data_IF_682935569277
#
_entry.id   IF_682935569277
#
_cell.length_a   1.000
_cell.length_b   1.000
_cell.length_c   1.000
_cell.angle_alpha   90.00
_cell.angle_beta   90.00
_cell.angle_gamma   90.00
#
_symmetry.space_group_name_H-M   'P 1'
#
loop_
_entity.id
_entity.type
_entity.pdbx_description
1 polymer ?
#
# COMPACT_ATOMS: atom_id res chain seq x y z
N UNK A 1 4.47 7.12 10.23
CA UNK A 1 5.21 8.55 10.32
C UNK A 1 7.03 8.42 10.37
N UNK A 2 7.80 8.79 9.69
CA UNK A 2 9.28 8.43 10.15
C UNK A 2 9.50 9.14 12.16
N UNK A 3 9.93 8.55 12.36
CA UNK A 3 10.26 8.59 14.00
C UNK A 3 11.26 10.16 14.27
N UNK A 4 10.76 10.94 15.45
CA UNK A 4 11.66 12.37 15.15
C UNK A 4 12.72 12.26 15.96
N UNK A 5 13.36 11.46 16.39
CA UNK A 5 14.57 11.04 17.24
C UNK A 5 15.13 9.88 16.79
N UNK A 6 16.60 10.40 16.12
CA UNK A 6 17.26 9.55 15.49
C UNK A 6 17.66 8.42 16.65
N UNK A 7 18.43 7.26 15.95
CA UNK A 7 18.58 5.93 16.86
C UNK A 7 19.88 6.30 17.11
N UNK A 8 20.13 6.21 18.83
CA UNK A 8 21.71 6.52 19.12
C UNK A 8 22.55 5.45 18.58
N UNK A 9 23.67 6.36 18.83
CA UNK A 9 24.81 5.18 17.87
C UNK A 9 25.66 4.00 19.94
N UNK A 10 25.68 2.83 18.99
CA UNK A 10 25.88 2.34 20.24
C UNK A 10 27.16 2.59 20.95
N UNK A 11 27.61 2.92 22.17
CA UNK A 11 28.84 2.88 23.34
C UNK A 11 29.90 2.39 22.81
N UNK A 12 31.07 2.26 22.45
CA UNK A 12 31.89 1.20 22.57
C UNK A 12 32.26 0.88 23.73
N UNK A 13 32.36 -0.61 23.60
CA UNK A 13 32.62 -1.41 24.79
C UNK A 13 34.01 -1.56 24.93
N UNK A 14 34.68 -1.47 26.28
CA UNK A 14 35.87 -1.49 26.98
C UNK A 14 36.88 -2.39 26.21
N UNK A 15 36.32 -3.88 25.53
CA UNK A 15 37.35 -4.45 24.87
C UNK A 15 37.14 -4.57 23.00
N UNK A 16 36.91 -3.26 23.02
CA UNK A 16 36.26 -2.90 21.68
C UNK A 16 37.50 -2.95 20.74
N UNK A 17 38.71 -2.51 20.98
CA UNK A 17 39.98 -2.26 20.59
C UNK A 17 40.59 -3.40 20.50
N UNK A 18 40.62 -4.49 21.01
CA UNK A 18 41.51 -5.29 22.12
C UNK A 18 40.33 -7.24 21.21
N UNK A 19 39.16 -6.66 21.29
CA UNK A 19 38.31 -8.08 20.91
C UNK A 19 38.06 -8.18 19.52
N UNK A 20 38.32 -8.30 17.99
CA UNK A 20 37.79 -8.58 16.75
C UNK A 20 36.45 -8.64 16.76
N UNK A 21 35.87 -9.76 17.51
CA UNK A 21 34.31 -9.96 17.04
C UNK A 21 33.88 -9.35 18.00
N UNK A 22 34.23 -8.65 19.20
CA UNK A 22 33.09 -7.62 19.35
C UNK A 22 33.21 -6.14 18.74
N UNK A 23 34.71 -5.63 18.20
CA UNK A 23 34.86 -4.64 17.46
C UNK A 23 33.95 -5.12 16.00
N UNK A 24 33.68 -6.21 15.41
CA UNK A 24 33.06 -6.12 14.35
C UNK A 24 31.60 -6.33 14.43
N UNK A 25 31.10 -6.50 15.77
CA UNK A 25 29.48 -6.20 16.05
C UNK A 25 29.23 -5.07 16.28
N UNK A 26 30.14 -4.10 17.02
CA UNK A 26 30.00 -2.67 17.42
C UNK A 26 29.68 -2.21 16.06
N UNK A 27 30.68 -2.70 14.86
CA UNK A 27 31.06 -1.58 14.14
C UNK A 27 29.42 -2.08 12.73
N UNK A 28 29.76 -2.98 13.03
CA UNK A 28 27.72 -3.69 11.83
C UNK A 28 26.26 -2.62 13.13
N UNK A 29 26.59 -2.40 14.23
CA UNK A 29 25.66 -2.26 14.90
C UNK A 29 25.44 -0.50 14.47
N UNK A 30 26.59 -0.04 14.99
CA UNK A 30 26.95 1.70 14.32
C UNK A 30 26.77 1.97 12.95
N UNK A 31 26.81 1.55 12.19
CA UNK A 31 26.44 0.99 10.23
C UNK A 31 25.02 1.28 10.04
N UNK A 32 24.30 0.08 10.92
CA UNK A 32 22.96 0.04 10.65
C UNK A 32 22.23 1.02 11.46
N UNK A 33 22.73 1.65 12.77
CA UNK A 33 22.03 2.61 12.98
C UNK A 33 22.12 4.16 12.15
N UNK A 34 23.31 4.42 11.67
CA UNK A 34 23.69 5.61 10.78
C UNK A 34 23.06 5.08 9.15
N UNK A 35 22.51 3.54 8.82
CA UNK A 35 22.03 3.67 8.40
C UNK A 35 20.64 3.53 7.95
N UNK A 36 20.05 3.59 8.79
CA UNK A 36 18.41 4.07 9.63
C UNK A 36 18.35 5.13 9.70
N UNK A 37 19.50 6.06 10.31
CA UNK A 37 18.69 7.62 10.57
C UNK A 37 19.46 8.33 9.58
N UNK A 38 20.14 7.56 8.14
CA UNK A 38 19.99 8.30 7.03
C UNK A 38 19.01 8.12 6.42
N UNK A 39 18.64 6.87 6.14
CA UNK A 39 17.11 6.73 5.70
C UNK A 39 15.56 7.58 6.18
N UNK A 40 15.59 7.85 7.61
CA UNK A 40 14.56 8.67 7.78
C UNK A 40 14.78 10.11 7.48
N UNK A 41 15.89 10.96 7.78
CA UNK A 41 16.00 12.31 7.16
C UNK A 41 15.55 12.81 6.13
N UNK A 42 15.34 12.12 4.87
CA UNK A 42 14.65 12.51 3.75
C UNK A 42 12.99 12.45 3.75
N UNK A 43 12.74 10.93 4.40
CA UNK A 43 11.18 11.12 5.19
C UNK A 43 10.60 11.91 5.95
N UNK A 44 11.44 12.48 7.05
CA UNK A 44 10.85 13.82 7.97
C UNK A 44 10.77 14.84 7.37
N UNK A 45 11.85 15.23 6.12
CA UNK A 45 11.77 16.64 5.84
C UNK A 45 10.55 16.09 4.68
N UNK A 46 10.23 15.81 3.77
CA UNK A 46 9.05 15.45 2.44
C UNK A 46 7.79 15.31 4.18
N UNK A 47 7.57 14.87 5.24
CA UNK A 47 6.54 15.57 5.91
C UNK A 47 5.96 16.97 6.33
N UNK A 48 7.70 17.34 6.64
CA UNK A 48 7.78 18.68 7.11
C UNK A 48 7.47 19.79 5.80
N UNK A 49 8.00 19.56 4.77
CA UNK A 49 7.46 20.29 3.94
C UNK A 49 6.27 20.23 3.24
N UNK A 50 5.29 19.04 3.46
CA UNK A 50 3.99 18.98 2.96
C UNK A 50 2.77 19.22 3.75
N UNK A 51 3.57 19.27 5.12
CA UNK A 51 2.68 19.79 5.75
C UNK A 51 2.44 21.40 5.83
N UNK A 52 3.90 21.82 5.75
CA UNK A 52 4.01 23.53 5.24
C UNK A 52 3.68 23.98 4.19
N UNK A 53 3.37 23.36 3.14
CA UNK A 53 2.77 23.53 1.91
C UNK A 53 1.47 23.52 1.85
N UNK A 54 0.54 22.63 2.49
CA UNK A 54 -0.36 22.19 2.85
C UNK A 54 -1.16 23.31 3.58
N UNK A 55 -0.32 23.54 4.60
CA UNK A 55 -1.18 25.59 5.43
C UNK A 55 -0.86 26.47 4.49
N UNK A 56 0.25 26.24 3.84
CA UNK A 56 -0.07 27.62 2.67
C UNK A 56 -1.11 27.78 1.71
N UNK A 57 -1.49 26.46 0.96
CA UNK A 57 -2.25 26.27 0.03
C UNK A 57 -3.90 26.00 0.71
N UNK A 58 -4.05 25.72 1.93
CA UNK A 58 -5.22 25.82 3.06
C UNK A 58 -6.03 27.25 2.74
N UNK A 59 -5.75 28.12 2.28
CA UNK A 59 -6.16 29.04 2.42
C UNK A 59 -6.73 29.61 0.62
N UNK A 60 -6.54 28.95 0.46
CA UNK A 60 -7.04 28.74 -1.46
C UNK A 60 -7.84 27.63 -1.50
N UNK A 61 -9.46 28.10 -2.39
CA UNK A 61 -10.69 27.81 -2.39
C UNK A 61 -10.28 26.05 -3.40
N UNK A 62 -9.41 26.14 -4.79
CA UNK A 62 -9.17 25.08 -4.85
C UNK A 62 -7.33 25.63 -5.81
N UNK A 63 -6.78 24.36 -6.04
CA UNK A 63 -5.47 24.09 -6.46
C UNK A 63 -5.60 23.29 -7.84
N UNK A 64 -4.08 23.52 -8.69
CA UNK A 64 -4.32 22.69 -9.77
C UNK A 64 -2.71 22.05 -9.98
N UNK A 65 -2.54 20.23 -10.23
CA UNK A 65 -1.49 19.91 -10.06
C UNK A 65 -0.75 20.02 -11.94
N UNK A 66 0.39 20.65 -11.95
CA UNK A 66 0.55 20.57 -14.03
C UNK A 66 1.57 19.21 -13.63
N UNK A 67 1.34 18.70 -14.69
CA UNK A 67 2.14 17.65 -15.18
C UNK A 67 2.76 17.71 -16.22
N UNK A 68 4.08 16.83 -15.83
CA UNK A 68 5.24 15.99 -17.09
C UNK A 68 4.85 15.13 -17.49
N UNK A 69 5.26 14.76 -18.37
CA UNK A 69 4.96 12.79 -19.21
C UNK A 69 6.26 12.73 -19.35
N UNK A 70 6.52 11.31 -18.79
CA UNK A 70 8.08 10.70 -19.28
C UNK A 70 8.40 10.05 -21.22
N UNK A 71 9.40 9.93 -21.17
CA UNK A 71 9.63 9.34 -22.49
C UNK A 71 8.42 8.21 -22.81
N UNK A 72 7.79 7.47 -22.11
CA UNK A 72 6.93 6.92 -22.56
C UNK A 72 5.44 7.07 -22.05
N UNK A 73 5.50 8.50 -21.69
CA UNK A 73 3.50 9.38 -21.58
C UNK A 73 3.20 9.18 -20.45
N UNK A 74 3.95 8.62 -19.57
CA UNK A 74 3.57 8.57 -17.96
C UNK A 74 3.29 9.61 -17.62
N UNK A 75 2.18 10.00 -16.89
CA UNK A 75 1.82 11.38 -16.59
C UNK A 75 2.28 11.95 -15.21
N UNK A 76 3.09 12.67 -14.91
CA UNK A 76 3.67 12.72 -13.45
C UNK A 76 3.32 14.25 -12.59
N UNK A 77 2.74 14.32 -11.83
CA UNK A 77 2.90 15.92 -10.99
C UNK A 77 4.20 16.21 -10.97
N UNK A 78 4.45 17.88 -11.15
CA UNK A 78 5.50 18.80 -11.11
C UNK A 78 5.89 18.70 -9.65
N UNK A 79 4.98 19.26 -8.74
CA UNK A 79 5.52 19.40 -7.45
C UNK A 79 5.73 17.96 -6.97
N UNK A 80 6.71 18.33 -5.91
CA UNK A 80 7.36 17.62 -5.18
C UNK A 80 7.22 16.48 -4.00
N UNK A 81 6.32 17.88 -3.42
CA UNK A 81 6.10 17.18 -1.96
C UNK A 81 4.34 16.90 -1.83
N UNK A 82 3.17 18.01 -1.93
CA UNK A 82 2.36 17.89 -1.74
C UNK A 82 1.58 18.06 -3.39
N UNK A 83 1.57 16.48 -3.61
CA UNK A 83 0.98 16.08 -5.00
C UNK A 83 0.02 15.14 -4.84
N UNK A 84 -0.89 14.33 -5.72
CA UNK A 84 -2.03 13.27 -6.03
C UNK A 84 -1.16 12.50 -5.87
N UNK A 85 -0.35 11.76 -6.49
CA UNK A 85 0.49 10.35 -6.07
C UNK A 85 1.31 10.43 -5.21
N UNK A 86 1.21 11.27 -4.63
CA UNK A 86 2.11 10.84 -2.83
C UNK A 86 1.78 9.84 -1.94
N UNK A 87 2.63 9.92 -1.00
CA UNK A 87 2.06 9.15 -0.10
C UNK A 87 1.11 8.82 0.97
N UNK A 88 0.68 8.28 1.33
CA UNK A 88 -0.44 7.91 2.15
C UNK A 88 -0.80 9.42 2.93
N UNK A 89 -0.41 9.85 3.56
CA UNK A 89 -0.47 11.13 4.12
C UNK A 89 -0.83 12.47 3.18
N UNK A 90 0.10 12.69 2.43
CA UNK A 90 -0.18 13.23 0.99
C UNK A 90 -1.33 13.45 0.46
N UNK A 91 -2.33 12.04 -0.19
CA UNK A 91 -3.69 12.14 -0.71
C UNK A 91 -4.12 11.77 0.01
N UNK A 92 -4.55 11.66 1.56
CA UNK A 92 -5.43 12.09 2.67
C UNK A 92 -5.46 13.83 3.05
N UNK A 93 -4.37 14.60 2.43
CA UNK A 93 -4.11 16.17 2.90
C UNK A 93 -5.09 16.88 1.32
N UNK A 94 -5.24 16.36 0.08
CA UNK A 94 -5.90 16.55 -0.94
C UNK A 94 -7.48 15.92 -1.30
N UNK A 95 -8.16 16.50 -1.81
CA UNK A 95 -9.79 16.05 -2.23
C UNK A 95 -9.96 17.08 -3.49
N UNK A 96 -11.03 16.72 -3.91
CA UNK A 96 -11.26 17.20 -5.17
C UNK A 96 -12.39 18.32 -4.53
N UNK A 97 -12.01 19.36 -6.05
CA UNK A 97 -12.99 20.71 -4.75
C UNK A 97 -13.95 21.08 -5.62
N UNK A 98 -14.81 20.43 -6.48
CA UNK A 98 -15.75 20.04 -6.95
C UNK A 98 -16.73 18.59 -6.42
N UNK A 99 -17.23 19.02 -5.65
CA UNK A 99 -17.87 17.52 -5.08
C UNK A 99 -19.42 17.24 -5.61
N UNK A 100 -19.25 16.03 -5.46
CA UNK A 100 -20.88 15.47 -6.28
C UNK A 100 -21.71 15.08 -5.18
N UNK A 101 -22.83 15.12 -5.58
CA UNK A 101 -23.70 14.48 -4.31
C UNK A 101 -24.32 12.67 -4.66
N UNK A 102 -24.05 12.19 -3.40
CA UNK A 102 -24.32 10.66 -3.90
C UNK A 102 -26.06 10.45 -3.37
N UNK A 103 -26.27 10.07 -4.85
CA UNK A 103 -28.18 10.30 -5.09
C UNK A 103 -27.97 8.54 -4.90
N UNK A 104 -27.49 7.80 -5.06
CA UNK A 104 -27.61 6.31 -5.41
C UNK A 104 -26.84 5.35 -4.56
N UNK A 105 -27.55 4.07 -4.13
CA UNK A 105 -26.67 3.24 -2.95
C UNK A 105 -25.75 2.60 -3.28
N UNK A 106 -25.78 2.80 -4.89
CA UNK A 106 -24.17 2.55 -5.70
C UNK A 106 -22.97 2.94 -5.59
N UNK A 107 -23.41 4.68 -5.57
CA UNK A 107 -22.56 5.65 -5.22
C UNK A 107 -22.34 5.54 -3.86
N UNK A 108 -22.93 5.08 -2.46
CA UNK A 108 -22.74 5.40 -1.61
C UNK A 108 -21.88 3.94 -0.81
N UNK A 109 -22.14 2.91 -2.30
CA UNK A 109 -21.06 1.42 -1.40
C UNK A 109 -19.87 2.00 -2.47
N UNK A 110 -19.51 2.65 -2.77
CA UNK A 110 -18.08 3.27 -3.49
C UNK A 110 -17.57 3.84 -1.88
N UNK A 111 -17.97 4.84 -1.56
CA UNK A 111 -17.71 5.05 -0.03
C UNK A 111 -16.92 4.13 0.99
N UNK A 112 -17.93 3.08 0.85
CA UNK A 112 -18.03 1.80 2.05
C UNK A 112 -16.53 1.46 1.10
N UNK A 113 -16.88 0.67 0.09
CA UNK A 113 -15.43 0.43 -1.02
C UNK A 113 -14.09 0.74 -0.29
N UNK A 114 -14.31 2.22 -0.29
CA UNK A 114 -12.51 3.49 -0.54
C UNK A 114 -12.53 2.93 1.14
N UNK A 115 -13.72 2.97 2.09
CA UNK A 115 -12.96 2.86 3.48
C UNK A 115 -12.71 2.05 3.92
N UNK A 116 -13.01 0.70 3.26
CA UNK A 116 -12.92 -0.75 3.12
C UNK A 116 -10.87 -0.90 2.60
N UNK A 117 -11.64 -0.26 1.30
CA UNK A 117 -9.83 -0.67 1.09
C UNK A 117 -8.30 0.16 1.72
N UNK A 118 -9.11 1.72 2.21
CA UNK A 118 -7.93 2.31 2.67
C UNK A 118 -7.62 1.34 4.39
N UNK A 119 -8.41 0.72 4.67
CA UNK A 119 -8.11 -0.22 5.86
C UNK A 119 -7.22 -1.36 5.52
N UNK A 120 -7.16 -1.64 4.68
CA UNK A 120 -6.50 -3.00 4.18
C UNK A 120 -7.90 -4.17 3.31
N UNK A 121 -8.33 -4.20 3.68
CA UNK A 121 -9.88 -4.88 2.68
C UNK A 121 -9.80 -4.76 1.27
N UNK A 122 -8.98 -4.90 1.14
CA UNK A 122 -8.62 -4.57 -0.88
C UNK A 122 -8.66 -5.61 -1.73
N UNK A 123 -8.60 -7.24 -0.97
CA UNK A 123 -8.86 -8.30 -1.62
C UNK A 123 -9.57 -8.91 -1.80
N UNK A 124 -10.81 -9.04 -0.96
CA UNK A 124 -12.21 -9.12 -0.86
C UNK A 124 -12.84 -8.58 -1.70
N UNK A 125 -14.31 -9.03 -2.41
CA UNK A 125 -15.51 -9.06 -3.37
C UNK A 125 -15.88 -7.41 -2.74
N UNK A 126 -16.13 -6.59 -4.08
CA UNK A 126 -16.99 -5.64 -3.51
C UNK A 126 -17.92 -5.46 -2.47
N UNK A 127 -18.75 -6.43 -2.42
CA UNK A 127 -19.84 -6.65 -1.61
C UNK A 127 -19.53 -6.90 -0.13
N UNK A 128 -18.29 -7.64 0.01
CA UNK A 128 -17.76 -7.77 1.12
C UNK A 128 -17.28 -6.58 1.76
N UNK A 129 -16.60 -5.85 0.94
CA UNK A 129 -16.05 -4.90 1.85
C UNK A 129 -16.93 -3.73 2.06
N UNK A 130 -18.23 -3.88 1.51
CA UNK A 130 -19.49 -2.76 2.07
C UNK A 130 -19.94 -3.10 2.88
N UNK A 131 -20.33 -4.92 3.26
CA UNK A 131 -20.15 -5.68 4.40
C UNK A 131 -19.56 -5.31 5.73
N UNK A 132 -17.99 -5.45 5.13
CA UNK A 132 -16.86 -4.98 6.42
C UNK A 132 -17.75 -3.58 6.90
N UNK A 133 -17.50 -3.00 6.26
CA UNK A 133 -18.25 -1.71 6.68
C UNK A 133 -19.10 -1.27 8.16
N UNK A 134 -20.06 -1.56 8.04
CA UNK A 134 -21.31 -1.89 8.38
C UNK A 134 -21.13 -2.53 9.66
N UNK A 135 -19.66 -3.35 9.37
CA UNK A 135 -19.60 -4.43 10.47
C UNK A 135 -18.97 -4.24 11.35
N UNK A 136 -17.85 -3.11 10.88
CA UNK A 136 -16.77 -2.07 11.92
C UNK A 136 -17.34 -0.46 12.11
N UNK A 137 -18.56 -0.48 11.78
CA UNK A 137 -19.15 1.13 11.88
C UNK A 137 -18.92 0.99 12.98
N UNK A 138 -19.03 1.22 14.57
CA UNK A 138 -18.66 1.64 15.73
C UNK A 138 -17.15 2.35 15.76
N UNK A 139 -16.22 1.02 14.78
CA UNK A 139 -14.74 1.56 14.93
C UNK A 139 -14.90 2.45 13.70
N UNK A 140 -15.48 2.58 13.04
CA UNK A 140 -15.36 3.94 11.74
C UNK A 140 -15.79 4.87 12.66
N UNK A 141 -16.72 5.43 13.18
CA UNK A 141 -17.46 6.35 13.48
C UNK A 141 -16.66 6.68 14.92
N UNK A 142 -16.54 6.24 15.87
CA UNK A 142 -15.35 5.85 16.95
C UNK A 142 -13.84 7.21 16.22
N UNK A 143 -13.18 6.57 15.75
CA UNK A 143 -12.17 7.37 14.82
C UNK A 143 -12.70 8.45 14.17
N UNK A 144 -13.59 8.18 13.74
CA UNK A 144 -14.21 10.18 12.93
C UNK A 144 -14.14 11.26 13.60
N UNK A 145 -14.95 10.35 15.16
CA UNK A 145 -14.88 11.68 16.54
C UNK A 145 -13.92 11.79 17.19
N UNK A 146 -13.18 11.17 17.77
CA UNK A 146 -12.13 10.95 18.47
C UNK A 146 -11.04 10.09 17.78
N UNK A 147 -10.28 10.30 16.76
CA UNK A 147 -8.93 10.35 16.28
C UNK A 147 -7.75 10.11 17.10
N UNK A 148 -8.12 11.19 17.95
CA UNK A 148 -6.77 11.30 19.00
C UNK A 148 -6.80 10.13 19.75
N UNK A 149 -8.04 9.83 20.92
CA UNK A 149 -8.03 8.74 21.15
C UNK A 149 -8.21 7.72 21.63
N UNK A 150 -8.65 7.50 20.29
CA UNK A 150 -9.03 5.90 19.07
C UNK A 150 -7.82 6.07 18.11
N UNK A 151 -6.78 5.24 18.53
CA UNK A 151 -5.89 4.87 17.64
C UNK A 151 -6.01 3.49 16.45
N UNK A 152 -7.26 3.03 16.46
CA UNK A 152 -7.36 1.92 16.04
C UNK A 152 -7.42 1.95 13.85
N UNK A 153 -7.74 3.44 13.87
CA UNK A 153 -7.28 4.07 12.49
C UNK A 153 -5.86 3.61 12.11
N UNK A 154 -4.42 3.38 12.70
CA UNK A 154 -3.59 4.18 12.84
C UNK A 154 -2.84 2.39 12.54
N UNK A 155 -3.87 1.28 12.45
CA UNK A 155 -3.23 -0.22 12.02
C UNK A 155 -4.52 -0.54 10.67
N UNK A 156 -4.70 0.31 9.97
CA UNK A 156 -5.02 0.96 8.41
C UNK A 156 -3.62 0.28 7.58
N UNK A 157 -3.95 -0.50 6.41
CA UNK A 157 -2.98 -0.21 5.53
C UNK A 157 -2.50 0.80 4.84
N UNK A 158 -3.71 1.91 4.89
CA UNK A 158 -3.28 3.56 4.53
C UNK A 158 -3.92 3.86 5.73
N UNK A 159 -3.31 4.40 6.70
CA UNK A 159 -4.22 5.38 7.93
C UNK A 159 -4.50 6.48 7.92
N UNK A 160 -3.94 7.59 7.30
CA UNK A 160 -4.40 8.76 6.99
C UNK A 160 -5.52 8.85 5.79
N UNK A 161 -5.23 7.97 5.10
CA UNK A 161 -6.51 7.84 3.62
C UNK A 161 -7.93 7.23 4.39
N UNK A 162 -7.43 6.09 5.68
CA UNK A 162 -8.32 5.47 6.79
C UNK A 162 -9.28 6.64 7.18
N UNK A 163 -8.48 7.22 8.19
CA UNK A 163 -9.08 8.46 8.79
C UNK A 163 -9.90 9.63 8.27
N UNK A 164 -9.49 10.14 7.05
CA UNK A 164 -10.40 10.38 6.05
C UNK A 164 -11.23 10.06 5.66
N UNK A 165 -11.24 8.94 5.23
CA UNK A 165 -12.97 8.20 5.14
C UNK A 165 -13.56 8.03 6.26
N UNK A 166 -13.09 7.99 7.54
CA UNK A 166 -13.71 7.42 8.76
C UNK A 166 -14.62 8.94 9.08
N UNK A 167 -14.11 10.33 8.76
CA UNK A 167 -14.90 11.65 8.63
C UNK A 167 -15.53 11.53 7.73
N UNK A 168 -15.60 11.37 6.01
CA UNK A 168 -16.60 11.23 5.50
C UNK A 168 -17.65 10.06 5.24
N UNK A 169 -17.18 8.96 6.09
CA UNK A 169 -18.65 8.02 6.32
C UNK A 169 -19.42 9.02 6.86
N UNK A 170 -18.71 9.34 8.87
CA UNK A 170 -19.49 9.88 9.34
C UNK A 170 -20.81 10.79 9.12
N UNK A 171 -20.19 11.72 8.04
CA UNK A 171 -21.07 13.02 7.36
C UNK A 171 -21.98 12.85 6.09
N UNK A 172 -21.54 10.96 5.67
CA UNK A 172 -22.61 10.11 4.82
C UNK A 172 -23.39 9.89 5.64
N UNK A 173 -23.50 9.26 6.88
CA UNK A 173 -24.26 8.77 7.86
C UNK A 173 -25.23 9.79 8.19
N UNK A 174 -24.72 10.91 8.41
CA UNK A 174 -25.75 12.05 9.21
C UNK A 174 -26.49 12.21 8.12
N UNK A 175 -26.62 12.89 6.97
CA UNK A 175 -27.03 13.39 5.72
C UNK A 175 -27.88 12.19 5.13
N UNK A 176 -27.01 11.12 4.71
CA UNK A 176 -28.00 10.31 3.77
C UNK A 176 -27.14 11.06 2.40
N UNK A 177 -28.46 10.03 1.24
CA UNK A 177 -28.60 10.73 0.15
C UNK A 177 -28.56 11.96 -0.17
N UNK A 178 -27.50 12.78 -1.31
CA UNK A 178 -27.41 13.99 -1.45
C UNK A 178 -26.50 14.65 -0.39
N UNK A 179 -25.89 13.82 0.00
CA UNK A 179 -24.24 14.50 0.79
C UNK A 179 -23.85 14.76 -0.41
N UNK A 180 -22.96 15.92 -0.47
CA UNK A 180 -21.71 15.73 -1.44
C UNK A 180 -20.68 15.45 -1.04
N UNK A 181 -19.88 14.34 -1.50
CA UNK A 181 -18.92 14.18 -1.65
C UNK A 181 -17.68 14.27 -2.29
N UNK A 182 -16.47 14.74 -1.77
CA UNK A 182 -15.23 15.28 -2.28
C UNK A 182 -14.42 14.55 -2.15
N UNK A 183 -14.74 12.61 -2.13
CA UNK A 183 -13.37 11.63 -1.81
C UNK A 183 -13.25 11.05 -3.70
N UNK A 184 -11.77 10.84 -3.34
CA UNK A 184 -11.27 10.32 -4.44
C UNK A 184 -11.55 8.46 -4.52
N UNK A 185 -12.15 8.39 -5.48
CA UNK A 185 -12.57 6.77 -4.98
C UNK A 185 -10.90 6.29 -6.37
N UNK A 186 -9.84 5.59 -5.91
CA UNK A 186 -9.25 5.29 -6.83
C UNK A 186 -9.61 3.76 -7.04
N UNK A 187 -9.66 3.43 -8.13
CA UNK A 187 -9.56 2.25 -9.02
C UNK A 187 -8.35 1.53 -9.41
N UNK A 188 -8.01 0.59 -8.80
CA UNK A 188 -6.27 -0.15 -9.19
C UNK A 188 -6.32 -1.11 -9.65
N UNK A 189 -5.75 -1.53 -10.68
CA UNK A 189 -5.54 -2.43 -11.86
C UNK A 189 -5.06 -3.76 -10.99
N UNK A 190 -5.56 -4.90 -11.31
CA UNK A 190 -4.38 -6.30 -10.56
C UNK A 190 -3.27 -6.84 -10.67
N UNK A 191 -2.54 -6.27 -12.01
CA UNK A 191 -1.30 -5.89 -12.49
C UNK A 191 -1.46 -5.74 -14.26
N UNK A 192 -1.50 -4.38 -14.17
CA UNK A 192 -1.67 -3.50 -15.25
C UNK A 192 -0.94 -3.90 -16.64
N UNK A 193 0.55 -4.33 -16.16
CA UNK A 193 1.37 -4.95 -17.07
C UNK A 193 1.18 -6.16 -17.78
N UNK A 194 0.82 -7.41 -16.60
CA UNK A 194 0.18 -8.81 -17.04
C UNK A 194 -1.15 -8.29 -18.07
N UNK A 195 -2.18 -7.56 -17.43
CA UNK A 195 -3.30 -7.22 -18.34
C UNK A 195 -2.98 -6.45 -19.70
N UNK A 196 -2.09 -5.93 -19.86
CA UNK A 196 -2.02 -5.22 -21.21
C UNK A 196 -1.24 -6.65 -22.25
N UNK A 197 -0.47 -7.63 -21.36
CA UNK A 197 0.25 -8.54 -22.13
C UNK A 197 -1.45 -9.27 -22.61
N UNK A 198 -2.23 -9.80 -21.64
CA UNK A 198 -3.35 -10.97 -21.97
C UNK A 198 -4.29 -9.93 -22.94
N UNK A 199 -4.52 -8.97 -23.14
CA UNK A 199 -5.27 -8.03 -24.08
C UNK A 199 -4.78 -8.23 -25.14
N UNK A 200 -3.51 -8.07 -25.51
CA UNK A 200 -2.45 -8.10 -27.03
C UNK A 200 -2.35 -9.18 -27.50
N UNK A 201 -2.30 -9.85 -26.68
CA UNK A 201 -1.82 -11.38 -26.87
C UNK A 201 -3.62 -11.89 -27.53
N UNK A 202 -4.48 -11.08 -26.55
CA UNK A 202 -6.03 -12.26 -26.67
C UNK A 202 -6.30 -13.80 -25.65
N UNK A 203 -4.82 -13.69 -24.75
CA UNK A 203 -4.78 -14.81 -23.18
C UNK A 203 -5.32 -14.78 -22.74
N UNK A 204 -6.88 -15.62 -23.00
CA UNK A 204 -7.80 -15.67 -22.08
C UNK A 204 -7.45 -16.57 -20.66
N UNK A 205 -6.61 -17.10 -20.91
CA UNK A 205 -6.12 -17.71 -19.68
C UNK A 205 -5.35 -17.03 -18.44
N UNK A 206 -4.41 -15.91 -19.36
CA UNK A 206 -3.61 -14.93 -18.41
C UNK A 206 -4.76 -14.02 -18.25
N UNK A 207 -5.61 -13.59 -18.94
CA UNK A 207 -6.87 -12.14 -18.80
C UNK A 207 -7.88 -12.67 -17.52
N UNK A 208 -7.98 -14.03 -17.29
CA UNK A 208 -8.90 -14.65 -16.30
C UNK A 208 -8.03 -14.26 -14.61
N UNK A 209 -6.54 -14.88 -15.29
CA UNK A 209 -5.98 -14.56 -13.69
C UNK A 209 -5.54 -13.28 -13.47
N UNK A 210 -5.68 -12.40 -14.35
CA UNK A 210 -5.64 -10.55 -13.70
C UNK A 210 -7.38 -10.22 -14.17
N UNK A 211 -7.64 -10.66 -13.73
CA UNK A 211 -9.13 -10.21 -13.51
C UNK A 211 -10.07 -9.38 -14.89
N UNK A 212 -9.74 -9.92 -16.10
CA UNK A 212 -10.43 -9.15 -17.79
C UNK A 212 -11.61 -9.87 -17.69
N UNK A 213 -11.66 -10.98 -17.66
CA UNK A 213 -12.76 -12.14 -17.83
C UNK A 213 -13.84 -11.88 -16.79
N UNK A 214 -15.06 -11.15 -17.12
CA UNK A 214 -16.26 -10.80 -16.81
C UNK A 214 -17.02 -12.79 -15.79
N UNK A 215 -17.62 -11.97 -14.86
CA UNK A 215 -18.67 -13.42 -14.51
C UNK A 215 -17.69 -14.32 -13.68
N UNK A 216 -16.69 -13.92 -13.08
CA UNK A 216 -15.71 -14.82 -12.70
C UNK A 216 -15.52 -14.15 -10.97
N UNK A 217 -14.82 -14.81 -9.93
CA UNK A 217 -14.43 -14.54 -8.70
C UNK A 217 -13.45 -13.66 -9.23
N UNK A 218 -13.26 -12.47 -8.28
CA UNK A 218 -11.98 -11.87 -8.50
C UNK A 218 -10.44 -13.01 -8.03
N UNK A 219 -9.59 -12.93 -9.11
CA UNK A 219 -8.54 -13.52 -9.37
C UNK A 219 -7.52 -12.53 -8.62
N UNK A 220 -6.26 -13.86 -7.92
CA UNK A 220 -5.16 -13.40 -6.93
C UNK A 220 -3.92 -13.85 -8.07
N UNK A 221 -3.92 -13.70 -9.34
CA UNK A 221 -2.38 -14.34 -9.55
C UNK A 221 -0.93 -14.35 -9.06
N UNK A 222 -0.93 -13.82 -7.56
CA UNK A 222 0.45 -13.91 -6.72
C UNK A 222 0.06 -14.54 -5.53
N UNK A 223 -0.87 -14.97 -5.70
CA UNK A 223 -1.53 -16.28 -4.69
C UNK A 223 -1.50 -17.23 -5.46
N UNK A 224 -1.83 -17.81 -6.63
CA UNK A 224 -2.05 -18.34 -7.56
C UNK A 224 -0.77 -18.96 -7.99
N UNK A 225 0.30 -18.23 -8.16
CA UNK A 225 2.20 -18.62 -8.14
C UNK A 225 2.46 -19.00 -7.19
N UNK A 226 2.44 -18.18 -6.04
CA UNK A 226 2.49 -19.28 -4.61
C UNK A 226 1.95 -20.59 -4.07
N UNK A 227 0.65 -20.51 -4.92
CA UNK A 227 0.19 -22.07 -4.42
C UNK A 227 0.85 -23.12 -5.56
N UNK A 228 1.36 -22.73 -6.78
CA UNK A 228 1.72 -23.37 -7.62
C UNK A 228 3.35 -23.80 -6.96
N UNK A 229 3.69 -22.84 -6.66
CA UNK A 229 5.43 -22.90 -6.06
C UNK A 229 5.41 -24.01 -4.74
N UNK A 230 4.30 -24.04 -3.86
CA UNK A 230 4.49 -24.92 -2.47
C UNK A 230 4.19 -26.20 -3.42
N UNK A 231 2.92 -26.59 -4.16
CA UNK A 231 3.21 -28.07 -4.94
C UNK A 231 4.81 -28.28 -5.41
N UNK A 232 5.01 -27.73 -5.93
CA UNK A 232 6.25 -28.04 -6.75
C UNK A 232 7.18 -28.25 -5.60
N UNK A 233 7.43 -27.85 -4.61
CA UNK A 233 8.60 -27.63 -3.37
C UNK A 233 8.38 -28.72 -2.55
N UNK A 234 6.73 -29.45 -2.30
CA UNK A 234 6.59 -30.31 -1.71
C UNK A 234 7.22 -32.04 -2.88
N UNK A 235 6.04 -31.66 -4.17
CA UNK A 235 6.92 -32.64 -4.98
C UNK A 235 8.82 -32.40 -5.01
N UNK A 236 9.29 -31.48 -4.89
CA UNK A 236 10.85 -32.17 -4.44
C UNK A 236 11.73 -31.95 -3.49
N UNK A 237 10.59 -31.91 -2.44
CA UNK A 237 11.26 -32.49 -0.74
C UNK A 237 11.22 -33.72 -1.57
N UNK A 238 10.07 -34.35 -1.82
CA UNK A 238 9.91 -36.22 -2.09
C UNK A 238 10.60 -36.83 -2.76
N UNK A 239 11.73 -35.81 -3.97
CA UNK A 239 12.69 -36.31 -4.58
C UNK A 239 13.72 -37.54 -4.31
N UNK A 240 14.16 -36.69 -2.99
CA UNK A 240 15.28 -36.89 -1.92
C UNK A 240 16.97 -36.97 -2.67
N UNK A 241 16.53 -35.56 -3.61
CA UNK A 241 18.14 -35.13 -4.02
C UNK A 241 18.39 -33.70 -3.08
N UNK A 242 19.91 -33.49 -3.29
CA UNK A 242 20.21 -31.81 -2.98
C UNK A 242 19.55 -30.85 -2.84
N UNK A 243 18.68 -30.67 -3.75
CA UNK A 243 17.60 -29.98 -3.76
C UNK A 243 16.65 -30.33 -2.83
N UNK A 244 16.02 -31.26 -1.96
CA UNK A 244 15.04 -31.08 -0.96
C UNK A 244 15.28 -30.65 0.00
N UNK A 245 16.39 -30.71 -0.22
CA UNK A 245 16.57 -29.82 1.58
C UNK A 245 16.47 -28.53 1.53
N UNK A 246 16.89 -27.92 0.45
CA UNK A 246 16.42 -26.15 0.44
C UNK A 246 14.57 -25.61 0.05
N UNK A 247 14.13 -27.44 -0.58
CA UNK A 247 12.63 -27.14 -0.67
C UNK A 247 12.12 -27.17 0.43
N UNK A 248 12.22 -28.18 1.41
CA UNK A 248 12.02 -28.58 2.79
C UNK A 248 12.04 -26.67 4.04
N UNK A 249 13.44 -26.34 3.86
CA UNK A 249 13.65 -25.04 4.60
C UNK A 249 12.71 -23.85 3.74
N UNK A 250 12.58 -23.56 2.82
CA UNK A 250 11.58 -22.79 1.89
C UNK A 250 10.00 -22.90 2.55
N UNK A 251 9.74 -24.03 2.71
CA UNK A 251 8.88 -24.67 2.92
C UNK A 251 8.37 -23.85 4.56
N UNK A 252 9.08 -24.30 5.35
CA UNK A 252 9.39 -24.03 6.89
C UNK A 252 9.13 -22.64 6.89
N UNK A 253 10.33 -21.76 5.97
CA UNK A 253 9.85 -20.02 5.52
C UNK A 253 8.49 -20.02 5.78
N UNK A 254 8.01 -20.21 4.68
CA UNK A 254 6.62 -20.14 4.45
C UNK A 254 6.42 -19.64 2.85
N UNK A 255 6.17 -19.94 2.05
CA UNK A 255 5.99 -19.15 0.98
C UNK A 255 4.83 -18.86 1.11
N UNK A 256 4.33 -17.30 0.56
CA UNK A 256 2.85 -17.06 0.41
C UNK A 256 2.62 -16.23 -0.71
N UNK A 257 1.74 -15.67 -0.57
CA UNK A 257 1.33 -14.21 -1.72
C UNK A 257 2.53 -12.93 -1.88
N UNK A 258 3.05 -12.90 -0.30
CA UNK A 258 4.01 -11.61 -0.19
C UNK A 258 5.24 -12.15 -0.86
N UNK A 259 5.79 -13.15 -0.60
CA UNK A 259 7.35 -13.74 -1.28
C UNK A 259 6.97 -13.79 -2.87
N UNK A 260 5.79 -13.86 -3.69
CA UNK A 260 5.66 -14.07 -4.55
C UNK A 260 5.50 -12.35 -5.49
N UNK A 261 4.99 -11.77 -5.09
CA UNK A 261 4.35 -10.79 -5.31
C UNK A 261 5.11 -10.19 -5.82
N UNK A 262 6.69 -9.76 -5.17
CA UNK A 262 7.73 -9.12 -6.26
C UNK A 262 8.50 -9.56 -7.42
N UNK A 263 8.34 -10.60 -7.49
CA UNK A 263 8.82 -11.33 -8.64
C UNK A 263 7.83 -11.75 -9.96
N UNK A 264 6.61 -12.17 -9.56
CA UNK A 264 5.74 -11.83 -10.85
C UNK A 264 5.25 -10.94 -11.43
N UNK A 265 5.65 -9.59 -10.56
CA UNK A 265 5.10 -8.04 -10.71
C UNK A 265 5.95 -7.53 -11.82
N UNK A 266 7.52 -8.16 -11.61
CA UNK A 266 9.06 -7.59 -12.52
C UNK A 266 9.03 -8.10 -13.34
N UNK A 267 8.06 -9.59 -13.95
CA UNK A 267 8.38 -10.19 -15.32
C UNK A 267 7.56 -9.37 -16.55
N UNK A 268 6.69 -8.86 -16.50
CA UNK A 268 6.44 -7.43 -17.39
C UNK A 268 7.68 -6.47 -18.30
N UNK A 269 8.87 -6.37 -16.69
CA UNK A 269 9.80 -5.13 -16.60
C UNK A 269 11.26 -6.01 -17.16
N UNK A 270 10.87 -7.21 -17.50
CA UNK A 270 11.97 -7.73 -18.21
C UNK A 270 13.22 -8.73 -17.02
N UNK A 271 12.20 -8.89 -15.55
CA UNK A 271 12.67 -9.42 -14.48
C UNK A 271 13.00 -10.90 -14.95
N UNK A 272 14.32 -11.47 -14.33
CA UNK A 272 14.83 -12.57 -14.91
C UNK A 272 15.22 -13.55 -13.58
N UNK A 273 15.95 -14.51 -13.67
CA UNK A 273 16.49 -15.41 -12.47
C UNK A 273 17.26 -13.93 -11.66
N UNK A 274 18.08 -14.36 -12.27
CA UNK A 274 19.06 -13.33 -11.56
C UNK A 274 18.78 -11.66 -11.11
N UNK A 275 17.56 -11.20 -11.02
CA UNK A 275 17.25 -9.63 -10.85
C UNK A 275 16.58 -9.96 -9.89
#
# INVERSE_FOLDING_TARGET
>A
MPASVEEPLPIKPENYDSDATVKRQTDLKSYLAREANRKLKPKRIQVLMTIQIARQFAEYERMYFPHNLDSRGRAYPLPGFLNPQGPDFVKALIEFEEGHPVETQEQADWLYIVTANAYGFDKSYLADRVAWCHENEEMILSCATDYQTDHRWMKAGDPFQFLRMCKEYKEFKEVGLGYVSHCVAPVDATCSGLQHYAAMLRDADMGRAVNLVPGLPRQDVYGDVANITIRELVVERSAGNASGRVADDLLKFGVTRKETKRQVMVVPYAGKFSS
#
